data_IF_122777362357
#
_entry.id   IF_122777362357
#
_cell.length_a   1.000
_cell.length_b   1.000
_cell.length_c   1.000
_cell.angle_alpha   90.00
_cell.angle_beta   90.00
_cell.angle_gamma   90.00
#
_symmetry.space_group_name_H-M   'P 1'
#
loop_
_entity.id
_entity.type
_entity.pdbx_description
1 polymer ?
#
# COMPACT_ATOMS: atom_id res chain seq x y z
N UNK A 1 8.55 -21.94 6.16
CA UNK A 1 8.97 -22.54 7.50
C UNK A 1 9.10 -23.94 7.33
N UNK A 2 8.39 -24.37 7.45
CA UNK A 2 8.40 -25.92 7.57
C UNK A 2 8.84 -26.75 6.03
N UNK A 3 8.99 -26.40 5.23
CA UNK A 3 9.85 -26.77 4.04
C UNK A 3 11.43 -26.98 3.56
N UNK A 4 11.69 -25.96 5.15
CA UNK A 4 13.20 -25.40 5.47
C UNK A 4 13.63 -26.85 6.19
N UNK A 5 12.70 -26.62 7.33
CA UNK A 5 12.87 -27.49 8.91
C UNK A 5 12.84 -28.59 8.24
N UNK A 6 11.89 -29.66 7.25
CA UNK A 6 12.09 -30.90 6.69
C UNK A 6 13.12 -31.04 6.25
N UNK A 7 13.34 -30.10 5.09
CA UNK A 7 14.80 -30.24 4.28
C UNK A 7 15.78 -30.91 5.65
N UNK A 8 15.93 -30.19 6.58
CA UNK A 8 16.92 -30.07 7.78
C UNK A 8 16.95 -31.26 8.20
N UNK A 9 15.71 -31.53 9.05
CA UNK A 9 15.75 -33.00 9.06
C UNK A 9 15.80 -34.26 8.44
N UNK A 10 15.75 -33.90 7.16
CA UNK A 10 15.99 -35.02 6.27
C UNK A 10 17.14 -35.46 6.12
N UNK A 11 18.16 -34.19 6.43
CA UNK A 11 20.06 -34.38 6.01
C UNK A 11 20.05 -34.76 7.08
N UNK A 12 19.51 -35.12 8.61
CA UNK A 12 19.61 -35.32 9.49
C UNK A 12 19.74 -36.85 9.26
N UNK A 13 18.82 -37.23 8.55
CA UNK A 13 17.71 -38.60 9.00
C UNK A 13 17.78 -39.38 7.54
N UNK A 14 18.37 -39.18 6.74
CA UNK A 14 18.55 -39.88 5.62
C UNK A 14 19.97 -40.15 5.32
N UNK A 15 19.96 -40.93 4.42
CA UNK A 15 22.05 -41.86 4.07
C UNK A 15 22.96 -40.70 3.57
N UNK A 16 23.81 -41.24 3.28
CA UNK A 16 25.19 -40.03 2.57
C UNK A 16 24.74 -40.32 1.06
N UNK A 17 23.43 -41.19 0.33
CA UNK A 17 23.55 -41.58 -0.88
C UNK A 17 23.36 -40.58 -1.88
N UNK A 18 23.25 -40.47 -3.12
CA UNK A 18 23.00 -39.39 -3.85
C UNK A 18 21.58 -39.09 -3.59
N UNK A 19 20.37 -39.96 -3.86
CA UNK A 19 19.31 -39.33 -3.83
C UNK A 19 18.77 -38.70 -2.70
N UNK A 20 19.47 -38.72 -1.50
CA UNK A 20 19.05 -38.56 -0.51
C UNK A 20 20.00 -36.61 -0.53
N UNK A 21 20.75 -36.64 -0.94
CA UNK A 21 21.36 -35.26 -1.18
C UNK A 21 20.51 -34.44 -2.56
N UNK A 22 20.18 -35.04 -3.39
CA UNK A 22 19.39 -35.00 -4.01
C UNK A 22 17.67 -34.01 -3.82
N UNK A 23 17.00 -34.83 -2.72
CA UNK A 23 15.86 -34.58 -2.04
C UNK A 23 16.03 -33.52 -0.97
N UNK A 24 17.23 -33.35 -0.22
CA UNK A 24 17.50 -32.74 0.43
C UNK A 24 17.77 -31.51 -0.08
N UNK A 25 18.79 -31.39 -1.17
CA UNK A 25 18.43 -30.16 -2.21
C UNK A 25 17.68 -29.35 -2.88
N UNK A 26 16.57 -30.24 -3.59
CA UNK A 26 15.37 -29.93 -3.95
C UNK A 26 14.61 -29.42 -3.16
N UNK A 27 14.40 -29.59 -1.71
CA UNK A 27 13.03 -29.13 -0.78
C UNK A 27 13.71 -27.66 -0.37
N UNK A 28 15.52 -27.58 -0.21
CA UNK A 28 15.87 -26.46 0.42
C UNK A 28 16.16 -25.44 -1.06
N UNK A 29 16.02 -25.88 -2.19
CA UNK A 29 16.22 -24.66 -3.31
C UNK A 29 14.27 -24.16 -3.16
N UNK A 30 13.76 -25.24 -3.13
CA UNK A 30 11.66 -24.75 -3.15
C UNK A 30 11.38 -23.45 -2.35
N UNK A 31 11.92 -24.31 -0.92
CA UNK A 31 11.96 -23.46 -0.06
C UNK A 31 12.21 -21.40 -0.36
N UNK A 32 13.85 -21.98 -0.67
CA UNK A 32 14.36 -20.61 -1.09
C UNK A 32 13.66 -19.64 -1.57
N UNK A 33 13.30 -20.69 -2.99
CA UNK A 33 12.16 -19.69 -4.08
C UNK A 33 11.03 -18.82 -3.96
N UNK A 34 10.26 -19.65 -2.76
CA UNK A 34 9.50 -19.31 -1.87
C UNK A 34 9.64 -17.92 -1.37
N UNK A 35 10.76 -17.65 -0.28
CA UNK A 35 10.99 -16.56 -0.18
C UNK A 35 11.43 -15.25 -1.04
N UNK A 36 12.55 -15.75 -2.18
CA UNK A 36 12.56 -14.98 -3.46
C UNK A 36 11.22 -14.41 -3.71
N UNK A 37 10.43 -15.12 -3.98
CA UNK A 37 8.94 -14.70 -4.93
C UNK A 37 8.54 -13.49 -3.58
N UNK A 38 8.48 -13.70 -2.24
CA UNK A 38 8.13 -12.83 -1.52
C UNK A 38 8.76 -11.56 -1.31
N UNK A 39 10.11 -12.05 -1.64
CA UNK A 39 11.12 -10.90 -1.45
C UNK A 39 10.60 -9.85 -2.55
N UNK A 40 10.59 -10.14 -3.53
CA UNK A 40 10.24 -9.87 -5.29
C UNK A 40 8.75 -8.90 -5.04
N UNK A 41 8.39 -9.51 -4.71
CA UNK A 41 6.46 -9.61 -4.08
C UNK A 41 6.45 -7.97 -2.69
N UNK A 42 7.40 -7.94 -2.17
CA UNK A 42 7.66 -6.79 -0.98
C UNK A 42 7.99 -5.29 -1.73
N UNK A 43 8.98 -5.76 -2.68
CA UNK A 43 9.91 -4.58 -3.07
C UNK A 43 9.04 -3.95 -4.40
N UNK A 44 7.69 -4.91 -5.02
CA UNK A 44 6.88 -4.79 -5.78
C UNK A 44 6.29 -3.44 -5.35
N UNK A 45 5.77 -3.97 -4.00
CA UNK A 45 4.50 -3.29 -2.86
C UNK A 45 5.25 -1.95 -2.86
N UNK A 46 6.54 -1.92 -2.12
CA UNK A 46 6.95 -0.83 -2.14
C UNK A 46 7.29 0.36 -3.28
N UNK A 47 7.19 -0.39 -4.45
CA UNK A 47 7.58 0.49 -6.02
C UNK A 47 6.47 1.55 -5.84
N UNK A 48 4.73 0.83 -5.51
CA UNK A 48 3.90 1.35 -5.66
C UNK A 48 3.36 2.42 -4.44
N UNK A 49 4.40 3.13 -3.47
CA UNK A 49 4.25 4.16 -2.98
C UNK A 49 5.26 5.34 -3.02
N UNK A 50 5.62 5.38 -4.11
CA UNK A 50 5.87 6.66 -4.94
C UNK A 50 7.40 6.59 -4.53
N UNK A 51 7.84 5.69 -4.24
CA UNK A 51 9.47 5.63 -3.97
C UNK A 51 10.15 5.49 -5.42
N UNK A 52 11.42 6.44 -5.44
CA UNK A 52 12.01 6.06 -6.69
C UNK A 52 12.39 4.69 -7.00
N UNK A 53 11.79 3.74 -8.26
CA UNK A 53 12.26 2.62 -8.55
C UNK A 53 13.40 2.25 -8.37
N UNK A 54 14.55 2.83 -9.47
CA UNK A 54 15.87 2.83 -8.97
C UNK A 54 16.71 2.65 -8.01
N UNK A 55 15.99 3.46 -6.97
CA UNK A 55 16.93 3.15 -5.78
C UNK A 55 16.25 1.97 -4.62
N UNK A 56 15.12 1.60 -4.53
CA UNK A 56 14.39 0.37 -3.98
C UNK A 56 15.07 -0.82 -4.85
N UNK A 57 14.69 -0.81 -6.15
CA UNK A 57 15.57 -1.98 -6.99
C UNK A 57 16.98 -2.15 -6.30
N UNK A 58 17.59 -1.12 -6.57
CA UNK A 58 19.01 -0.59 -6.65
C UNK A 58 19.45 -1.70 -5.38
N UNK A 59 19.02 -0.98 -3.70
CA UNK A 59 19.50 -1.27 -2.33
C UNK A 59 19.19 -3.33 -2.72
N UNK A 60 17.74 -3.12 -2.77
CA UNK A 60 17.57 -4.56 -2.55
C UNK A 60 18.37 -5.43 -3.32
N UNK A 61 18.43 -5.23 -4.88
CA UNK A 61 19.92 -6.16 -5.86
C UNK A 61 20.99 -5.75 -5.05
N UNK A 62 21.50 -4.94 -4.02
CA UNK A 62 22.91 -4.93 -3.76
C UNK A 62 22.93 -5.47 -2.63
N UNK A 63 21.68 -5.66 -1.63
CA UNK A 63 21.39 -6.26 -0.15
C UNK A 63 21.69 -7.98 -0.47
N UNK A 64 21.11 -8.57 -2.12
CA UNK A 64 21.12 -9.71 -2.23
C UNK A 64 22.61 -10.44 -2.46
N UNK A 65 23.10 -9.72 -3.32
CA UNK A 65 24.49 -9.63 -3.60
C UNK A 65 25.49 -9.67 -2.50
N UNK A 66 25.30 -9.21 -1.57
CA UNK A 66 26.06 -8.71 -0.73
C UNK A 66 26.16 -10.07 0.44
N UNK A 67 25.08 -10.59 0.45
CA UNK A 67 24.53 -11.74 0.91
C UNK A 67 25.54 -12.98 0.57
N UNK A 68 25.14 -13.27 -0.43
CA UNK A 68 26.07 -13.72 -1.63
C UNK A 68 27.47 -13.91 -1.45
N UNK A 69 27.85 -12.75 -1.62
CA UNK A 69 29.53 -12.66 -1.89
C UNK A 69 29.98 -12.53 -0.30
N UNK A 70 29.02 -12.65 0.98
CA UNK A 70 29.65 -12.88 2.14
C UNK A 70 29.66 -13.96 2.58
N UNK A 71 28.81 -14.81 2.26
CA UNK A 71 28.95 -16.08 1.87
C UNK A 71 29.99 -17.19 1.49
N UNK A 72 30.48 -16.72 0.27
CA UNK A 72 31.73 -16.89 -0.67
C UNK A 72 33.16 -16.41 0.29
N UNK A 73 32.91 -15.22 0.66
CA UNK A 73 34.34 -15.74 2.04
C UNK A 73 34.45 -16.11 3.34
N UNK A 74 32.91 -16.21 3.71
CA UNK A 74 33.31 -17.15 4.61
C UNK A 74 33.58 -18.49 4.43
N UNK A 75 33.16 -19.00 3.27
CA UNK A 75 33.28 -20.21 2.54
C UNK A 75 35.13 -20.46 2.16
N UNK A 76 35.81 -19.14 1.73
CA UNK A 76 36.65 -19.30 1.44
C UNK A 76 37.97 -19.53 2.97
N UNK A 77 37.38 -18.57 3.55
CA UNK A 77 37.58 -18.63 5.27
C UNK A 77 37.77 -19.65 5.84
N UNK A 78 36.98 -20.43 5.81
CA UNK A 78 36.46 -21.71 6.39
C UNK A 78 37.55 -23.40 5.78
N UNK A 79 37.62 -22.58 4.02
CA UNK A 79 38.37 -23.67 3.83
C UNK A 79 39.64 -23.83 3.32
N UNK A 80 40.66 -22.48 3.52
CA UNK A 80 41.96 -22.21 4.37
C UNK A 80 42.54 -21.92 5.60
N UNK A 81 41.74 -22.42 6.75
CA UNK A 81 41.58 -22.87 7.40
C UNK A 81 41.69 -23.97 7.84
N UNK A 82 41.33 -25.22 7.02
CA UNK A 82 41.46 -26.57 8.01
C UNK A 82 40.57 -26.99 8.56
N UNK A 83 39.52 -26.45 8.71
CA UNK A 83 38.90 -26.99 9.75
C UNK A 83 38.34 -28.24 9.89
N UNK A 84 37.87 -28.70 10.58
CA UNK A 84 37.05 -30.09 10.52
C UNK A 84 35.89 -30.46 9.95
N UNK A 85 35.45 -31.37 9.17
CA UNK A 85 33.98 -31.54 8.54
C UNK A 85 33.16 -30.92 10.16
N UNK A 86 32.60 -31.58 10.92
CA UNK A 86 32.33 -31.20 12.36
C UNK A 86 31.81 -29.58 12.82
N UNK A 87 33.31 -29.04 12.87
CA UNK A 87 33.33 -27.75 12.85
C UNK A 87 32.39 -26.89 11.46
N UNK A 88 32.37 -27.50 10.79
CA UNK A 88 31.80 -26.64 9.75
C UNK A 88 30.47 -26.73 9.62
N UNK A 89 29.62 -28.18 9.65
CA UNK A 89 28.68 -28.45 10.02
C UNK A 89 27.47 -27.72 11.24
N UNK A 90 28.38 -27.03 12.71
CA UNK A 90 28.39 -26.61 13.17
C UNK A 90 28.04 -24.83 13.50
N UNK A 91 29.21 -24.47 12.10
CA UNK A 91 29.08 -22.57 12.11
C UNK A 91 27.91 -22.83 10.75
N UNK A 92 27.57 -23.79 10.47
CA UNK A 92 26.62 -23.77 9.21
C UNK A 92 24.89 -23.48 10.17
N UNK A 93 25.13 -24.62 10.81
CA UNK A 93 23.72 -24.94 11.79
C UNK A 93 23.30 -23.54 12.92
N UNK A 94 24.61 -22.81 12.82
CA UNK A 94 24.87 -21.99 14.03
C UNK A 94 24.29 -20.51 13.29
N UNK A 95 24.48 -20.59 12.25
CA UNK A 95 24.05 -19.26 11.39
C UNK A 95 22.79 -19.64 10.63
N UNK A 96 21.57 -21.12 10.24
CA UNK A 96 20.76 -20.94 10.17
C UNK A 96 20.00 -21.17 11.55
N UNK A 97 20.23 -21.16 12.73
CA UNK A 97 19.40 -20.86 13.74
C UNK A 97 19.32 -19.28 14.27
N UNK A 98 20.15 -18.55 13.58
CA UNK A 98 20.45 -17.12 13.89
C UNK A 98 19.34 -16.49 12.93
N UNK A 99 19.85 -16.79 11.17
CA UNK A 99 17.98 -16.30 10.74
C UNK A 99 17.09 -17.05 10.94
N UNK A 100 16.49 -18.59 11.57
CA UNK A 100 15.32 -18.15 12.07
C UNK A 100 15.32 -17.68 13.38
N UNK A 101 16.01 -17.52 14.12
CA UNK A 101 15.83 -16.56 15.32
C UNK A 101 15.20 -15.11 14.85
N UNK A 102 16.16 -14.65 13.90
CA UNK A 102 15.78 -12.84 13.48
C UNK A 102 14.32 -12.91 12.87
N UNK A 103 14.19 -13.81 11.88
CA UNK A 103 12.42 -14.03 11.22
C UNK A 103 11.29 -13.66 11.95
N UNK A 104 11.07 -13.78 13.24
CA UNK A 104 9.79 -13.33 14.04
C UNK A 104 9.93 -12.09 14.05
N UNK A 105 11.26 -11.73 15.05
CA UNK A 105 11.15 -10.21 15.33
C UNK A 105 10.77 -8.87 14.15
N UNK A 106 11.42 -9.59 12.97
CA UNK A 106 11.53 -9.04 11.77
C UNK A 106 9.99 -9.19 11.37
N UNK A 107 9.39 -9.71 11.11
CA UNK A 107 7.99 -10.04 10.81
C UNK A 107 7.11 -9.36 11.57
N UNK A 108 7.40 -9.30 12.90
CA UNK A 108 6.59 -8.35 13.94
C UNK A 108 6.28 -7.46 13.35
N UNK A 109 7.94 -6.48 13.33
CA UNK A 109 8.38 -5.39 12.75
C UNK A 109 7.09 -4.60 11.26
N UNK A 110 7.80 -6.07 10.09
CA UNK A 110 6.96 -5.81 9.42
C UNK A 110 5.76 -5.84 9.47
N UNK A 111 4.96 -6.21 10.19
CA UNK A 111 3.32 -6.33 10.07
C UNK A 111 3.09 -5.07 11.19
N UNK A 112 3.47 -4.35 12.13
CA UNK A 112 3.34 -3.47 12.46
C UNK A 112 3.29 -2.12 11.70
N UNK A 113 4.53 -2.16 11.38
CA UNK A 113 4.78 -1.22 9.78
C UNK A 113 3.95 -1.10 8.69
N UNK A 114 3.60 -2.17 8.35
CA UNK A 114 2.59 -2.35 7.32
C UNK A 114 1.16 -2.39 8.17
N UNK A 115 0.47 -2.28 9.23
CA UNK A 115 -0.22 -1.97 9.83
C UNK A 115 -0.90 0.14 9.77
N UNK A 116 0.62 0.45 10.30
CA UNK A 116 0.68 1.66 10.39
C UNK A 116 0.15 2.33 8.83
N UNK A 117 0.75 1.72 7.58
CA UNK A 117 0.77 2.27 6.21
C UNK A 117 -1.16 1.74 5.57
N UNK A 118 -1.14 0.63 6.36
CA UNK A 118 -2.68 0.32 5.57
C UNK A 118 -3.80 1.24 6.53
N UNK A 119 -3.47 1.84 7.87
CA UNK A 119 -3.86 2.80 8.56
C UNK A 119 -3.97 4.23 7.38
N UNK A 120 -2.98 4.39 6.88
CA UNK A 120 -2.55 5.70 6.62
C UNK A 120 -3.37 5.60 4.98
N UNK A 121 -3.04 4.30 4.36
CA UNK A 121 -4.03 4.50 3.35
C UNK A 121 -5.64 3.93 3.06
N UNK A 122 -6.11 3.93 4.44
CA UNK A 122 -7.33 3.94 4.46
C UNK A 122 -7.79 5.24 4.68
N UNK A 123 -6.69 6.29 5.97
CA UNK A 123 -6.57 7.27 5.94
C UNK A 123 -7.14 8.67 4.70
N UNK A 124 -5.85 8.23 3.75
CA UNK A 124 -5.94 8.73 2.43
C UNK A 124 -6.79 8.17 1.48
N UNK A 125 -7.65 7.20 1.51
CA UNK A 125 -8.26 7.07 0.98
C UNK A 125 -9.52 7.52 1.39
N UNK A 126 -10.19 7.93 2.46
CA UNK A 126 -11.03 9.07 3.14
C UNK A 126 -10.39 10.20 2.66
N UNK A 127 -9.46 10.55 2.96
CA UNK A 127 -9.22 11.92 2.31
C UNK A 127 -9.04 11.98 0.77
N UNK A 128 -8.82 11.14 -0.28
CA UNK A 128 -8.76 11.01 -1.40
C UNK A 128 -10.46 11.31 -1.94
N UNK A 129 -11.42 10.63 -1.16
CA UNK A 129 -12.74 11.08 -1.60
C UNK A 129 -12.69 12.69 -0.98
N UNK A 130 -12.18 12.85 -0.28
CA UNK A 130 -12.53 14.54 0.09
C UNK A 130 -11.56 15.59 -0.84
N UNK A 131 -10.53 15.37 -1.33
CA UNK A 131 -10.00 15.54 -2.14
C UNK A 131 -10.53 15.64 -3.56
N UNK A 132 -11.51 14.85 -3.88
CA UNK A 132 -11.65 14.77 -5.40
C UNK A 132 -13.64 15.47 -5.25
N UNK A 133 -13.70 15.33 -3.98
CA UNK A 133 -15.08 16.16 -3.78
C UNK A 133 -14.88 17.94 -3.41
N UNK A 134 -13.31 18.00 -3.39
CA UNK A 134 -13.02 19.57 -3.03
C UNK A 134 -13.02 19.98 -4.53
N UNK A 135 -12.01 19.02 -5.77
CA UNK A 135 -12.15 19.42 -7.05
C UNK A 135 -13.24 19.52 -7.97
N UNK A 136 -14.38 18.63 -7.35
CA UNK A 136 -15.61 18.70 -8.08
C UNK A 136 -16.75 19.35 -7.50
N UNK A 137 -16.37 20.16 -6.31
CA UNK A 137 -16.88 21.44 -6.01
C UNK A 137 -16.88 22.84 -6.78
N UNK A 138 -15.36 22.66 -6.87
CA UNK A 138 -14.93 23.93 -8.01
C UNK A 138 -15.10 23.85 -9.27
N UNK A 139 -15.33 22.49 -9.98
CA UNK A 139 -15.82 21.73 -11.35
C UNK A 139 -17.37 22.45 -11.21
N UNK A 140 -18.17 22.16 -10.26
CA UNK A 140 -19.73 22.18 -10.05
C UNK A 140 -20.02 23.97 -10.21
N UNK A 141 -18.88 24.91 -9.43
CA UNK A 141 -18.94 26.29 -9.18
C UNK A 141 -18.37 26.84 -10.41
N UNK A 142 -17.51 26.46 -10.70
CA UNK A 142 -17.49 26.86 -12.25
C UNK A 142 -18.27 26.67 -13.55
N UNK A 143 -19.06 25.69 -13.34
CA UNK A 143 -20.24 25.69 -14.46
C UNK A 143 -21.13 26.87 -14.01
N UNK A 144 -21.14 26.70 -13.20
CA UNK A 144 -22.45 27.86 -12.75
C UNK A 144 -22.02 29.50 -12.71
N UNK A 145 -23.00 30.14 -13.69
CA UNK A 145 -22.48 32.02 -14.19
C UNK A 145 -22.72 32.35 -12.38
N UNK A 146 -22.17 33.82 -12.43
CA UNK A 146 -21.70 34.65 -11.34
C UNK A 146 -23.50 34.57 -10.42
N UNK A 147 -24.31 34.86 -11.61
CA UNK A 147 -25.54 34.85 -10.91
C UNK A 147 -26.39 33.67 -10.01
N UNK A 148 -25.97 32.64 -10.75
CA UNK A 148 -26.29 31.04 -10.58
C UNK A 148 -25.87 30.34 -9.16
N UNK A 149 -24.43 31.42 -8.79
CA UNK A 149 -23.46 31.11 -7.80
C UNK A 149 -23.88 31.96 -6.74
N UNK A 150 -24.68 33.23 -6.94
CA UNK A 150 -25.28 34.22 -5.94
C UNK A 150 -26.62 33.73 -5.53
N UNK A 151 -27.43 32.95 -6.67
CA UNK A 151 -28.75 32.40 -6.32
C UNK A 151 -28.47 31.25 -5.09
N UNK A 152 -27.33 30.10 -6.03
CA UNK A 152 -27.16 28.60 -4.88
C UNK A 152 -26.32 29.22 -3.33
N UNK A 153 -25.28 30.44 -3.06
CA UNK A 153 -25.58 30.66 -2.24
C UNK A 153 -26.80 31.05 -1.14
N UNK A 154 -27.48 31.91 -1.41
CA UNK A 154 -28.79 31.96 -0.71
C UNK A 154 -29.73 30.88 -0.65
N UNK A 155 -29.56 29.82 -1.38
CA UNK A 155 -30.28 28.59 -1.54
C UNK A 155 -29.83 27.59 0.01
N UNK A 156 -29.19 27.41 -0.04
CA UNK A 156 -28.14 26.49 0.53
C UNK A 156 -28.04 27.14 2.42
N UNK A 157 -28.47 28.85 2.02
CA UNK A 157 -28.86 29.17 3.87
C UNK A 157 -30.03 28.93 4.21
N UNK A 158 -30.57 28.57 3.22
CA UNK A 158 -31.75 27.70 3.52
C UNK A 158 -33.16 29.05 3.17
N UNK A 159 -32.92 30.14 2.31
CA UNK A 159 -34.22 31.12 1.97
C UNK A 159 -34.79 30.87 0.95
N UNK A 160 -36.21 30.96 1.35
CA UNK A 160 -37.33 30.78 0.04
C UNK A 160 -36.69 31.78 -0.91
N UNK A 161 -37.61 31.45 -2.15
CA UNK A 161 -37.69 31.96 -3.59
C UNK A 161 -37.96 33.52 -3.39
N UNK A 162 -38.84 33.68 -2.81
CA UNK A 162 -39.36 35.25 -2.35
C UNK A 162 -37.75 36.13 -1.53
N UNK A 163 -37.71 35.38 -0.72
CA UNK A 163 -36.11 36.16 0.42
C UNK A 163 -35.24 36.51 -0.68
N UNK A 164 -34.83 35.23 -1.64
CA UNK A 164 -33.64 35.24 -2.69
C UNK A 164 -34.16 36.71 -3.58
N UNK A 165 -35.27 36.38 -4.00
CA UNK A 165 -35.93 37.86 -5.11
C UNK A 165 -35.64 39.06 -4.35
N UNK A 166 -36.07 39.01 -3.06
CA UNK A 166 -35.48 40.05 -2.38
C UNK A 166 -34.02 40.90 -1.93
N UNK A 167 -33.39 40.00 -2.14
CA UNK A 167 -31.79 39.59 -1.59
C UNK A 167 -31.13 40.08 -3.02
N UNK A 168 -31.26 39.14 -3.89
CA UNK A 168 -31.14 39.93 -5.06
C UNK A 168 -31.29 41.03 -6.14
N UNK A 169 -32.41 41.67 -5.55
CA UNK A 169 -33.20 42.61 -6.54
C UNK A 169 -33.74 41.77 -7.94
N UNK A 170 -34.51 40.74 -8.08
CA UNK A 170 -34.70 39.86 -9.14
C UNK A 170 -36.62 39.83 -8.51
N UNK A 171 -37.21 39.71 -9.86
CA UNK A 171 -38.02 38.89 -9.55
C UNK A 171 -38.21 37.35 -8.70
N UNK A 172 -39.33 36.94 -8.63
CA UNK A 172 -39.59 35.03 -8.00
C UNK A 172 -39.53 34.07 -9.06
N UNK A 173 -40.12 34.88 -10.82
CA UNK A 173 -39.84 34.20 -11.47
C UNK A 173 -38.73 33.64 -12.05
N UNK A 174 -37.72 34.69 -12.36
CA UNK A 174 -36.50 34.97 -12.42
C UNK A 174 -35.57 34.39 -11.21
N UNK A 175 -35.71 34.03 -10.09
CA UNK A 175 -34.90 32.70 -9.38
C UNK A 175 -35.34 31.62 -9.43
N UNK A 176 -36.93 31.48 -9.84
CA UNK A 176 -37.43 29.93 -10.27
C UNK A 176 -36.81 29.37 -11.33
N UNK A 177 -36.04 30.24 -12.16
CA UNK A 177 -35.39 30.00 -13.71
C UNK A 177 -34.11 29.77 -12.95
N UNK A 178 -33.01 30.42 -12.36
CA UNK A 178 -31.88 30.24 -12.19
C UNK A 178 -31.83 28.67 -11.46
N UNK A 179 -32.83 28.20 -10.88
CA UNK A 179 -33.09 27.86 -9.06
C UNK A 179 -32.79 25.91 -10.52
N UNK A 180 -33.85 26.32 -11.57
CA UNK A 180 -33.97 24.99 -12.67
C UNK A 180 -32.51 24.80 -13.20
N UNK A 181 -31.93 26.21 -13.75
CA UNK A 181 -30.70 25.46 -14.59
C UNK A 181 -29.47 25.11 -13.61
N UNK A 182 -29.64 25.94 -12.49
CA UNK A 182 -28.93 24.87 -10.89
C UNK A 182 -28.83 23.13 -11.32
N UNK A 183 -30.13 23.13 -11.39
CA UNK A 183 -30.32 21.79 -11.04
C UNK A 183 -30.16 21.07 -11.52
N UNK A 184 -30.14 21.67 -13.28
CA UNK A 184 -29.74 20.77 -14.27
C UNK A 184 -28.36 20.68 -14.40
N UNK A 185 -27.80 22.11 -14.32
CA UNK A 185 -26.12 21.97 -13.81
C UNK A 185 -25.62 20.90 -13.33
N UNK A 186 -26.16 21.21 -11.68
CA UNK A 186 -25.96 20.32 -11.12
C UNK A 186 -25.84 18.15 -11.14
N UNK A 187 -26.70 18.46 -11.64
CA UNK A 187 -27.98 16.72 -11.78
C UNK A 187 -28.49 16.26 -11.00
N UNK A 188 -29.27 17.38 -10.69
CA UNK A 188 -29.99 17.35 -9.07
C UNK A 188 -31.31 17.65 -9.50
N UNK A 189 -32.53 16.76 -8.67
CA UNK A 189 -33.96 17.07 -8.90
C UNK A 189 -34.64 17.71 -8.27
N UNK A 190 -34.30 17.70 -7.21
CA UNK A 190 -34.62 18.32 -5.96
C UNK A 190 -34.01 19.29 -5.42
N UNK A 191 -34.75 20.33 -4.47
CA UNK A 191 -34.12 21.48 -3.33
C UNK A 191 -33.36 20.40 -2.05
N UNK A 192 -33.94 19.54 -2.05
CA UNK A 192 -33.41 18.65 -0.29
C UNK A 192 -32.68 17.66 -1.10
N UNK A 193 -32.69 17.59 -2.19
CA UNK A 193 -31.10 16.37 -2.94
C UNK A 193 -29.92 17.81 -3.02
N UNK A 194 -30.30 18.78 -4.02
CA UNK A 194 -29.33 19.81 -3.73
C UNK A 194 -28.35 19.79 -2.41
N UNK A 195 -29.50 20.53 -1.37
CA UNK A 195 -29.09 21.00 -0.18
C UNK A 195 -28.25 19.40 0.81
N UNK A 196 -28.66 18.26 0.44
CA UNK A 196 -28.16 17.18 1.29
C UNK A 196 -26.55 16.79 0.24
N UNK A 197 -26.70 17.00 -0.92
CA UNK A 197 -25.57 16.72 -1.83
C UNK A 197 -24.36 17.55 -1.41
N UNK A 198 -24.61 19.21 -1.14
CA UNK A 198 -23.95 20.02 -0.23
C UNK A 198 -23.55 19.59 0.89
N UNK A 199 -24.48 19.34 1.75
CA UNK A 199 -24.33 19.14 3.44
C UNK A 199 -23.44 17.68 3.69
N UNK A 200 -23.65 17.08 3.14
CA UNK A 200 -22.90 15.29 3.37
C UNK A 200 -21.55 15.31 2.74
N UNK A 201 -21.71 16.79 2.14
CA UNK A 201 -20.09 16.90 1.95
C UNK A 201 -18.94 18.10 3.07
N UNK A 202 -19.93 17.86 4.29
CA UNK A 202 -19.46 19.09 5.30
C UNK A 202 -19.25 18.28 6.88
N UNK A 203 -19.80 17.05 6.98
CA UNK A 203 -19.35 16.26 7.92
C UNK A 203 -18.83 15.33 7.91
#
# INVERSE_FOLDING_TARGET
>A
MAMMIAAFLMFMLLGRSALDYLVVNTLMLGSMGIFDLFWWSMIGEMLGLGLNPANVFGIGLSANVLGVWLGGILGVGMTSAALADAEVTAIALTVVCITLAILPPLEKQLNLIMKSHAHRDAYERMDLESQHNVLSRSAVVDLLTDREQDVLQQLLEGKSNREIAAALFITESTVKTHVRNIFSKCDVSSRAELISSFLKHQA
#
